data_IF_961307981211
#
_entry.id   IF_961307981211
#
_cell.length_a   1.000
_cell.length_b   1.000
_cell.length_c   1.000
_cell.angle_alpha   90.00
_cell.angle_beta   90.00
_cell.angle_gamma   90.00
#
_symmetry.space_group_name_H-M   'P 1'
#
loop_
_entity.id
_entity.type
_entity.pdbx_description
1 polymer ?
#
# COMPACT_ATOMS: atom_id res chain seq x y z
N UNK A 1 1.85 -22.61 -2.52
CA UNK A 1 0.93 -21.34 -2.66
C UNK A 1 1.79 -20.30 -1.24
N UNK A 2 1.94 -19.22 -1.57
CA UNK A 2 2.04 -18.19 -0.04
C UNK A 2 1.31 -17.99 0.96
N UNK A 3 1.38 -18.34 2.46
CA UNK A 3 0.25 -17.98 3.58
C UNK A 3 -0.41 -16.57 3.11
N UNK A 4 -1.32 -16.80 3.51
CA UNK A 4 -1.96 -15.29 3.29
C UNK A 4 -1.47 -14.91 5.22
N UNK A 5 -0.71 -13.70 5.37
CA UNK A 5 -0.32 -13.72 7.00
C UNK A 5 -0.59 -11.55 7.12
N UNK A 6 -0.23 -11.73 8.08
CA UNK A 6 -0.17 -10.16 8.70
C UNK A 6 0.92 -9.81 9.39
N UNK A 7 1.32 -8.68 9.32
CA UNK A 7 2.52 -7.88 10.07
C UNK A 7 1.99 -6.62 10.65
N UNK A 8 2.61 -6.32 11.86
CA UNK A 8 1.79 -5.05 12.64
C UNK A 8 3.26 -3.99 12.08
N UNK A 9 2.79 -3.00 12.08
CA UNK A 9 4.04 -1.63 11.36
C UNK A 9 3.28 -0.65 12.08
N UNK A 10 4.34 0.24 13.17
CA UNK A 10 3.49 1.10 13.88
C UNK A 10 2.18 0.83 14.30
N UNK A 11 1.88 0.08 14.80
CA UNK A 11 0.48 -0.28 15.49
C UNK A 11 -0.38 -0.83 14.59
N UNK A 12 -0.46 -0.81 13.10
CA UNK A 12 -1.51 -1.11 11.96
C UNK A 12 -0.75 -2.34 11.29
N UNK A 13 -1.78 -3.60 11.61
CA UNK A 13 -2.13 -4.27 10.78
C UNK A 13 -1.45 -4.04 9.35
N UNK A 14 -1.22 -5.44 8.79
CA UNK A 14 -1.08 -4.77 7.14
C UNK A 14 -1.36 -6.76 6.93
N UNK A 15 -2.04 -6.55 5.87
CA UNK A 15 -2.09 -7.85 5.56
C UNK A 15 -1.49 -8.49 4.17
N UNK A 16 -0.88 -9.56 3.75
CA UNK A 16 -0.43 -10.00 2.47
C UNK A 16 -0.33 -10.84 2.55
N UNK A 17 0.14 -11.51 1.48
CA UNK A 17 0.08 -12.98 0.76
C UNK A 17 1.76 -13.03 1.14
N UNK A 18 2.44 -13.94 1.89
CA UNK A 18 3.89 -14.01 1.73
C UNK A 18 5.03 -12.58 2.09
N UNK A 19 3.85 -12.16 3.18
CA UNK A 19 4.70 -10.84 3.47
C UNK A 19 5.78 -10.73 4.28
N UNK A 20 6.63 -9.49 4.56
CA UNK A 20 7.89 -9.38 5.01
C UNK A 20 7.68 -8.30 5.86
N UNK A 21 9.26 -7.90 6.56
CA UNK A 21 8.61 -6.87 7.30
C UNK A 21 8.58 -5.85 7.05
N UNK A 22 8.80 -5.60 5.64
CA UNK A 22 8.77 -3.83 4.73
C UNK A 22 7.74 -4.02 4.19
N UNK A 23 6.39 -4.89 4.48
CA UNK A 23 5.58 -4.69 3.62
C UNK A 23 5.58 -5.01 1.78
N UNK A 24 6.69 -5.79 2.01
CA UNK A 24 6.96 -6.73 0.41
C UNK A 24 6.31 -7.97 0.78
N UNK A 25 5.50 -8.61 -0.39
CA UNK A 25 4.59 -9.70 -0.72
C UNK A 25 5.13 -10.40 -1.63
N UNK A 26 4.36 -11.83 -2.29
CA UNK A 26 4.55 -12.65 -3.35
C UNK A 26 4.77 -11.92 -4.36
N UNK A 27 3.82 -10.86 -4.44
CA UNK A 27 3.70 -10.35 -5.90
C UNK A 27 4.56 -9.26 -6.02
N UNK A 28 5.19 -8.75 -5.64
CA UNK A 28 5.86 -7.18 -5.09
C UNK A 28 7.26 -7.55 -4.36
N UNK A 29 8.28 -7.89 -4.50
CA UNK A 29 9.28 -8.29 -3.89
C UNK A 29 10.56 -7.49 -3.79
N UNK A 30 10.79 -6.53 -4.60
CA UNK A 30 11.80 -5.63 -4.99
C UNK A 30 11.71 -4.63 -3.91
N UNK A 31 13.27 -4.29 -4.05
CA UNK A 31 13.83 -3.58 -3.34
C UNK A 31 13.06 -2.00 -2.40
N UNK A 32 12.50 -1.85 -3.63
CA UNK A 32 11.81 -0.23 -3.47
C UNK A 32 10.23 -0.73 -3.65
N UNK A 33 9.54 -1.94 -2.69
CA UNK A 33 8.39 -2.36 -2.94
C UNK A 33 7.92 -2.75 -1.11
N UNK A 34 7.82 -1.17 -0.94
CA UNK A 34 8.03 -1.47 0.47
C UNK A 34 7.13 -0.57 1.68
N UNK A 35 6.17 -0.45 0.36
CA UNK A 35 4.79 0.55 0.74
C UNK A 35 3.35 -0.02 0.85
N UNK A 36 2.13 -0.21 1.57
CA UNK A 36 1.38 -0.46 1.70
C UNK A 36 0.32 0.58 1.37
N UNK A 37 -0.82 -0.12 1.35
CA UNK A 37 -2.33 0.39 0.83
C UNK A 37 -3.86 0.30 1.59
N UNK A 38 -3.63 1.49 2.20
CA UNK A 38 -5.39 1.33 2.91
C UNK A 38 -6.27 1.23 1.81
N UNK A 39 -7.04 0.26 1.63
CA UNK A 39 -8.07 -0.03 0.97
C UNK A 39 -9.36 0.68 1.59
N UNK A 40 -10.02 1.19 0.24
CA UNK A 40 -11.81 2.12 0.89
C UNK A 40 -12.39 1.13 1.16
N UNK A 41 -12.58 0.06 0.34
CA UNK A 41 -13.76 -1.26 0.52
C UNK A 41 -13.48 -1.26 2.11
N UNK A 42 -12.65 -1.59 2.63
CA UNK A 42 -12.45 -2.29 3.93
C UNK A 42 -11.83 -1.36 4.87
N UNK A 43 -11.10 -0.60 4.80
CA UNK A 43 -10.39 0.32 5.20
C UNK A 43 -8.80 -0.45 6.19
N UNK A 44 -8.37 -1.71 5.15
CA UNK A 44 -7.13 -2.30 5.96
C UNK A 44 -6.24 -2.29 4.78
N UNK A 45 -4.96 -2.28 5.73
CA UNK A 45 -3.69 -1.93 4.99
C UNK A 45 -3.57 -3.17 4.23
N UNK A 46 -3.48 -3.08 2.87
CA UNK A 46 -2.79 -4.39 2.02
C UNK A 46 -1.37 -3.99 1.52
N UNK A 47 -1.05 -5.02 1.15
CA UNK A 47 0.69 -5.00 0.79
C UNK A 47 0.53 -4.71 -0.68
N UNK A 48 -0.67 -5.10 -1.39
CA UNK A 48 -0.82 -5.22 -3.16
C UNK A 48 -2.32 -4.88 -2.96
N UNK A 49 -2.88 -4.39 -4.49
CA UNK A 49 -3.72 -5.07 -4.90
C UNK A 49 -4.28 -6.21 -4.73
N UNK A 50 -3.13 -7.28 -5.49
CA UNK A 50 -3.16 -8.99 -5.31
C UNK A 50 -3.50 -9.45 -4.19
N UNK A 51 -2.95 -8.63 -3.19
CA UNK A 51 -2.76 -9.36 -1.59
C UNK A 51 -4.71 -9.45 -1.13
N UNK A 52 -5.03 -7.87 -1.92
CA UNK A 52 -6.61 -7.36 -1.24
C UNK A 52 -7.55 -9.04 -1.66
N UNK A 53 -7.31 -9.19 -3.39
CA UNK A 53 -7.89 -10.03 -4.02
C UNK A 53 -8.17 -11.21 -3.80
N UNK A 54 -6.77 -11.85 -2.70
CA UNK A 54 -6.96 -13.23 -2.54
C UNK A 54 -7.48 -13.06 -0.89
N UNK A 55 -6.95 -11.95 -0.13
CA UNK A 55 -7.64 -12.19 1.38
C UNK A 55 -8.73 -11.88 1.57
N UNK A 56 -9.54 -11.32 0.82
CA UNK A 56 -11.04 -10.91 0.65
C UNK A 56 -11.41 -11.59 -0.39
N UNK A 57 -12.65 -11.35 0.02
CA UNK A 57 -14.25 -12.24 -0.56
C UNK A 57 -14.68 -10.84 -1.36
N UNK A 58 -14.76 -9.52 -1.59
CA UNK A 58 -15.46 -8.16 -1.69
C UNK A 58 -14.12 -7.60 -2.85
N UNK A 59 -15.48 -7.07 -3.85
CA UNK A 59 -14.35 -6.29 -4.94
C UNK A 59 -13.78 -4.93 -4.39
N UNK A 60 -12.48 -4.59 -5.00
CA UNK A 60 -12.10 -3.52 -4.15
C UNK A 60 -12.95 -2.07 -4.99
N UNK A 61 -12.52 -1.30 -3.81
CA UNK A 61 -13.04 0.28 -3.81
C UNK A 61 -11.87 1.44 -4.35
N UNK A 62 -11.82 2.39 -4.80
CA UNK A 62 -10.75 2.93 -5.39
C UNK A 62 -11.05 4.48 -4.38
N UNK A 63 -10.58 5.44 -4.23
CA UNK A 63 -10.33 6.18 -3.22
C UNK A 63 -10.65 7.51 -4.24
N UNK A 64 -12.02 8.15 -4.56
CA UNK A 64 -12.08 9.29 -4.91
C UNK A 64 -10.97 10.63 -4.80
N UNK A 65 -10.73 11.12 -6.07
CA UNK A 65 -10.30 12.41 -6.58
C UNK A 65 -10.25 13.69 -5.33
N UNK A 66 -11.59 13.41 -4.49
CA UNK A 66 -11.88 14.01 -3.81
C UNK A 66 -11.31 13.81 -2.37
N UNK A 67 -10.47 12.70 -2.28
CA UNK A 67 -10.09 12.27 -0.95
C UNK A 67 -8.84 12.03 -1.15
N UNK A 68 -8.08 13.05 -1.43
CA UNK A 68 -6.68 12.62 -1.84
C UNK A 68 -5.57 13.16 -0.41
N UNK A 69 -6.81 13.92 0.86
CA UNK A 69 -6.02 14.33 1.89
C UNK A 69 -6.09 12.91 2.96
N UNK A 70 -6.66 11.81 2.42
CA UNK A 70 -6.47 10.57 3.17
C UNK A 70 -5.50 10.38 3.11
N UNK A 71 -5.16 9.38 4.32
CA UNK A 71 -3.96 8.99 4.84
C UNK A 71 -4.22 7.59 4.72
N UNK A 72 -3.90 6.93 3.38
CA UNK A 72 -3.87 5.78 2.32
C UNK A 72 -2.71 5.07 2.40
N UNK A 73 -1.25 5.57 2.19
CA UNK A 73 -0.32 5.09 1.67
C UNK A 73 0.64 4.87 3.11
N UNK A 74 1.04 3.53 3.32
CA UNK A 74 2.00 3.31 4.92
C UNK A 74 3.59 2.97 4.34
N UNK A 75 4.60 3.61 4.92
CA UNK A 75 5.69 3.33 4.50
C UNK A 75 6.26 2.32 4.92
N UNK A 76 6.15 0.84 4.55
CA UNK A 76 6.95 0.03 5.14
C UNK A 76 8.51 0.09 5.75
N UNK A 77 9.02 1.15 5.61
CA UNK A 77 10.59 1.24 5.78
C UNK A 77 10.84 1.66 7.55
N UNK A 78 9.61 2.85 7.05
CA UNK A 78 9.59 3.30 8.83
C UNK A 78 8.54 3.98 9.31
N UNK A 79 7.21 2.71 9.00
CA UNK A 79 6.15 3.30 9.58
C UNK A 79 5.34 4.11 9.79
N UNK A 80 5.90 5.63 8.88
CA UNK A 80 5.06 6.51 8.98
C UNK A 80 3.67 6.71 7.96
N UNK A 81 2.75 7.17 8.17
CA UNK A 81 1.80 7.32 6.84
C UNK A 81 2.04 8.65 5.95
N UNK A 82 1.76 8.52 4.60
CA UNK A 82 1.33 9.55 3.96
C UNK A 82 0.00 9.97 3.30
N UNK A 83 -0.45 10.84 3.08
CA UNK A 83 -1.87 11.16 2.03
C UNK A 83 -1.63 10.80 0.80
N UNK A 84 -2.58 10.57 0.23
CA UNK A 84 -2.18 10.10 -1.22
C UNK A 84 -1.97 11.42 -2.15
N UNK A 85 -2.24 12.02 -1.62
CA UNK A 85 -1.56 13.48 -2.23
C UNK A 85 -0.20 13.85 -2.37
N UNK A 86 0.34 13.83 -1.23
CA UNK A 86 1.99 13.31 -0.66
C UNK A 86 2.46 12.44 -1.44
N UNK A 87 1.62 10.88 -1.57
CA UNK A 87 2.79 9.71 -2.17
C UNK A 87 3.09 10.35 -4.04
N UNK A 88 1.53 10.80 -4.52
CA UNK A 88 1.72 11.25 -5.78
C UNK A 88 2.53 11.97 -6.28
N UNK A 89 2.88 13.10 -5.16
CA UNK A 89 4.13 14.40 -5.57
C UNK A 89 5.28 13.80 -4.72
N UNK A 90 5.73 12.25 -4.39
CA UNK A 90 7.03 12.21 -4.00
C UNK A 90 7.67 11.18 -4.64
N UNK A 91 8.98 10.70 -4.73
CA UNK A 91 9.79 10.03 -5.39
C UNK A 91 10.13 8.98 -4.04
N UNK A 92 9.85 10.23 -2.82
CA UNK A 92 10.64 9.11 -1.87
C UNK A 92 10.21 9.28 -0.48
N UNK A 93 10.20 8.69 0.57
CA UNK A 93 9.27 8.74 1.35
C UNK A 93 9.61 9.95 2.34
N UNK A 94 8.33 10.77 2.85
CA UNK A 94 8.81 12.03 3.23
C UNK A 94 9.24 12.36 4.65
N UNK A 95 9.27 10.79 5.23
CA UNK A 95 9.87 10.96 7.01
C UNK A 95 11.30 9.98 6.99
N UNK A 96 11.28 9.33 5.87
CA UNK A 96 12.60 7.98 6.10
C UNK A 96 13.27 8.42 4.62
N UNK A 97 13.21 9.01 3.06
CA UNK A 97 14.08 9.12 2.53
C UNK A 97 13.71 7.89 1.66
N UNK A 98 13.34 6.36 2.56
CA UNK A 98 12.96 5.28 1.46
C UNK A 98 12.43 5.60 0.17
N UNK A 99 13.37 5.15 -0.59
CA UNK A 99 12.87 5.76 -2.55
C UNK A 99 11.60 4.60 -2.95
N UNK A 100 10.48 4.91 -3.53
CA UNK A 100 9.51 4.35 -3.22
C UNK A 100 9.75 3.73 -5.62
N UNK A 101 8.99 3.10 -5.60
CA UNK A 101 8.91 2.07 -6.81
C UNK A 101 8.59 2.90 -7.83
N UNK A 102 8.90 3.36 -8.80
CA UNK A 102 8.39 4.05 -9.73
C UNK A 102 7.39 3.59 -10.45
N UNK A 103 7.55 1.87 -10.73
CA UNK A 103 6.50 0.78 -11.48
C UNK A 103 5.21 0.71 -10.90
N UNK A 104 5.14 1.32 -9.61
CA UNK A 104 3.81 1.51 -8.93
C UNK A 104 2.86 2.97 -9.63
N UNK A 105 3.77 3.58 -10.10
CA UNK A 105 2.36 4.50 -10.98
C UNK A 105 1.57 4.15 -11.83
N UNK A 106 1.88 3.14 -12.87
CA UNK A 106 0.81 2.15 -13.23
C UNK A 106 0.09 1.57 -12.80
N UNK A 107 -0.02 1.20 -11.67
CA UNK A 107 -1.25 0.69 -10.69
C UNK A 107 -2.00 1.86 -9.95
N UNK A 108 -1.62 2.91 -10.10
CA UNK A 108 -2.34 4.02 -9.28
C UNK A 108 -3.93 4.01 -9.18
N UNK A 109 -4.40 3.59 -10.20
CA UNK A 109 -5.62 2.94 -11.05
C UNK A 109 -6.62 1.91 -10.12
N UNK A 110 -5.59 1.30 -9.73
CA UNK A 110 -6.41 0.03 -8.63
C UNK A 110 -6.57 0.73 -7.12
N UNK A 111 -6.17 1.80 -7.02
CA UNK A 111 -6.46 2.36 -5.32
C UNK A 111 -7.15 3.44 -5.65
N UNK A 112 -6.66 4.67 -6.95
CA UNK A 112 -7.33 5.51 -6.65
C UNK A 112 -7.65 6.13 -7.61
N UNK A 113 -8.84 6.82 -7.97
CA UNK A 113 -9.76 7.41 -8.83
C UNK A 113 -8.99 8.68 -9.39
N UNK A 114 -8.12 8.25 -10.92
CA UNK A 114 -7.52 8.83 -11.96
C UNK A 114 -8.39 9.59 -12.56
N UNK A 115 -7.91 11.27 -12.99
CA UNK A 115 -8.45 11.98 -14.19
C UNK A 115 -8.12 11.46 -15.44
#
# INVERSE_FOLDING_TARGET
MAPISSIEVNGEPVFGVGIDAQTRCSHWRGRHDTIALRMKCCERWMACFECHRECTDHPAEVWSIYERDQRAVLCGSCGETLTISEYFNALSCLHCGTRFNPGCADHYHLYFEME
#
